data_IF_106304027652
#
_entry.id   IF_106304027652
#
_cell.length_a   1.000
_cell.length_b   1.000
_cell.length_c   1.000
_cell.angle_alpha   90.00
_cell.angle_beta   90.00
_cell.angle_gamma   90.00
#
_symmetry.space_group_name_H-M   'P 1'
#
loop_
_entity.id
_entity.type
_entity.pdbx_description
1 polymer ?
2 branched ?
3 non-polymer ?
4 water ?
#
# COMPACT_ATOMS: atom_id res chain seq x y z
N UNK A 1 -0.08 -0.61 11.46
CA UNK A 1 -1.14 -1.66 11.61
C UNK A 1 -1.87 -1.99 10.32
N UNK A 2 -2.88 -2.86 10.27
CA UNK A 2 -3.18 -3.61 9.08
C UNK A 2 -3.77 -2.79 7.94
N UNK A 3 -3.90 -1.48 8.07
CA UNK A 3 -4.55 -0.69 7.01
C UNK A 3 -3.74 0.52 6.58
N UNK A 4 -3.62 0.78 5.28
CA UNK A 4 -3.08 2.01 4.75
C UNK A 4 -4.25 2.83 4.20
N UNK A 5 -4.50 4.06 4.66
CA UNK A 5 -5.71 4.77 4.23
C UNK A 5 -5.37 5.60 2.98
N UNK A 6 -6.34 5.84 2.09
CA UNK A 6 -6.00 6.84 1.05
C UNK A 6 -5.50 8.16 1.61
N UNK A 7 -4.47 8.73 0.97
CA UNK A 7 -3.85 9.96 1.48
C UNK A 7 -2.58 9.73 2.27
N UNK A 8 -2.25 8.51 2.64
CA UNK A 8 -1.10 8.19 3.46
C UNK A 8 -0.05 7.47 2.61
N UNK A 9 1.17 7.43 3.06
CA UNK A 9 2.25 6.68 2.49
C UNK A 9 3.02 5.81 3.48
N UNK A 10 3.67 4.79 2.92
CA UNK A 10 4.71 4.10 3.67
C UNK A 10 6.05 4.61 3.13
N UNK A 11 6.86 5.15 4.08
CA UNK A 11 8.22 5.52 3.80
C UNK A 11 9.10 4.27 3.82
N UNK A 12 10.38 4.45 3.47
CA UNK A 12 11.31 3.37 3.42
C UNK A 12 11.40 2.64 4.74
N UNK A 13 11.31 1.32 4.75
CA UNK A 13 11.25 0.51 5.93
C UNK A 13 9.93 0.45 6.68
N UNK A 14 8.90 1.22 6.38
CA UNK A 14 7.62 1.13 7.07
C UNK A 14 6.79 -0.01 6.48
N UNK A 15 5.78 -0.47 7.21
CA UNK A 15 5.10 -1.70 6.91
C UNK A 15 3.68 -1.74 7.40
N UNK A 16 2.86 -2.65 6.83
CA UNK A 16 1.69 -3.19 7.51
C UNK A 16 1.89 -4.57 8.10
N UNK A 17 1.19 -4.89 9.20
CA UNK A 17 1.35 -6.19 9.86
C UNK A 17 -0.01 -6.73 10.27
N UNK A 18 -0.13 -8.06 10.21
CA UNK A 18 -1.29 -8.73 10.78
C UNK A 18 -0.86 -10.12 11.23
N UNK A 19 -0.74 -10.41 12.52
CA UNK A 19 -0.25 -11.71 13.00
C UNK A 19 1.18 -12.04 12.54
N UNK A 20 1.43 -13.20 11.91
CA UNK A 20 2.73 -13.46 11.29
C UNK A 20 2.93 -12.92 9.87
N UNK A 21 2.01 -12.06 9.36
CA UNK A 21 2.18 -11.51 8.03
C UNK A 21 2.65 -10.06 8.05
N UNK A 22 3.58 -9.72 7.20
CA UNK A 22 4.19 -8.42 7.12
C UNK A 22 4.26 -7.92 5.66
N UNK A 23 3.79 -6.71 5.42
CA UNK A 23 3.86 -6.17 4.03
C UNK A 23 4.67 -4.90 4.05
N UNK A 24 5.89 -4.95 3.51
CA UNK A 24 6.86 -3.90 3.79
C UNK A 24 7.42 -3.26 2.53
N UNK A 25 7.53 -1.94 2.55
CA UNK A 25 8.22 -1.17 1.51
C UNK A 25 9.72 -1.18 1.86
N UNK A 26 10.44 -2.14 1.27
CA UNK A 26 11.86 -2.25 1.61
C UNK A 26 12.66 -1.10 1.07
N UNK A 27 13.84 -0.86 1.67
CA UNK A 27 14.71 0.23 1.24
C UNK A 27 15.40 0.00 -0.10
N UNK A 28 15.51 -1.24 -0.53
CA UNK A 28 15.83 -1.56 -1.92
C UNK A 28 14.71 -1.35 -2.92
N UNK A 29 13.60 -0.71 -2.56
CA UNK A 29 12.51 -0.38 -3.46
C UNK A 29 11.74 -1.62 -3.86
N UNK A 30 11.91 -2.76 -3.18
CA UNK A 30 10.99 -3.89 -3.49
C UNK A 30 9.82 -3.86 -2.48
N UNK A 31 8.58 -4.13 -2.85
CA UNK A 31 7.43 -4.20 -1.93
C UNK A 31 7.03 -5.65 -1.78
N UNK A 32 7.08 -6.22 -0.59
CA UNK A 32 7.06 -7.66 -0.40
C UNK A 32 6.06 -8.03 0.68
N UNK A 33 5.34 -9.10 0.52
CA UNK A 33 4.54 -9.76 1.55
C UNK A 33 5.26 -11.01 2.03
N UNK A 34 5.56 -11.02 3.32
CA UNK A 34 6.21 -12.14 4.00
C UNK A 34 5.21 -12.89 4.83
N UNK A 35 5.29 -14.22 4.82
CA UNK A 35 4.66 -15.08 5.83
C UNK A 35 5.83 -15.55 6.74
N UNK A 36 6.06 -14.89 7.87
CA UNK A 36 7.23 -15.11 8.73
C UNK A 36 8.46 -14.82 7.89
N UNK A 37 9.38 -15.73 7.58
CA UNK A 37 10.53 -15.32 6.75
C UNK A 37 10.41 -15.68 5.28
N UNK A 38 9.26 -16.25 4.87
CA UNK A 38 8.98 -16.56 3.46
C UNK A 38 8.28 -15.48 2.65
N UNK A 39 8.89 -15.00 1.58
CA UNK A 39 8.27 -14.04 0.67
C UNK A 39 7.25 -14.76 -0.21
N UNK A 40 6.01 -14.30 -0.19
CA UNK A 40 4.91 -14.96 -0.88
C UNK A 40 4.39 -14.12 -2.03
N UNK A 41 4.75 -12.87 -2.16
CA UNK A 41 4.39 -12.00 -3.28
C UNK A 41 5.30 -10.78 -3.20
N UNK A 42 5.64 -10.23 -4.38
CA UNK A 42 6.41 -8.99 -4.40
C UNK A 42 6.17 -8.15 -5.66
N UNK A 43 6.55 -6.88 -5.69
CA UNK A 43 6.43 -6.11 -6.93
C UNK A 43 7.61 -6.38 -7.90
N UNK A 44 8.62 -7.08 -7.42
CA UNK A 44 9.82 -7.46 -8.12
C UNK A 44 10.56 -6.27 -8.68
N UNK A 45 10.63 -5.17 -7.97
CA UNK A 45 11.32 -3.96 -8.32
C UNK A 45 12.54 -3.79 -7.42
N UNK A 46 13.03 -4.87 -6.82
CA UNK A 46 14.23 -4.74 -5.97
C UNK A 46 15.44 -4.30 -6.84
N UNK A 47 16.24 -3.36 -6.36
CA UNK A 47 17.45 -2.95 -7.06
C UNK A 47 17.13 -1.84 -8.07
N UNK A 48 15.84 -1.67 -8.41
CA UNK A 48 15.54 -0.64 -9.41
C UNK A 48 15.97 0.74 -8.91
N UNK A 49 16.01 0.93 -7.58
CA UNK A 49 16.43 2.24 -7.06
C UNK A 49 16.54 2.17 -5.54
N UNK A 50 16.63 3.32 -4.87
CA UNK A 50 16.78 3.27 -3.41
C UNK A 50 15.89 4.27 -2.70
N UNK A 51 15.38 3.87 -1.54
CA UNK A 51 14.52 4.73 -0.74
C UNK A 51 13.29 5.22 -1.46
N UNK A 52 12.61 4.27 -2.12
CA UNK A 52 11.24 4.48 -2.57
C UNK A 52 10.18 4.62 -1.48
N UNK A 53 9.06 5.27 -1.82
CA UNK A 53 7.90 5.29 -0.93
C UNK A 53 6.68 4.64 -1.55
N UNK A 54 5.74 4.19 -0.77
CA UNK A 54 4.48 3.63 -1.21
C UNK A 54 3.34 4.61 -0.96
N UNK A 55 2.49 4.94 -1.94
CA UNK A 55 1.37 5.80 -1.75
C UNK A 55 0.06 5.11 -2.08
N UNK A 56 -0.88 5.25 -1.13
CA UNK A 56 -2.23 4.82 -1.38
C UNK A 56 -3.00 6.08 -1.79
N UNK A 57 -3.33 6.23 -3.08
CA UNK A 57 -3.83 7.55 -3.53
C UNK A 57 -5.34 7.64 -3.50
N UNK A 58 -5.84 8.89 -3.53
CA UNK A 58 -7.28 9.13 -3.52
C UNK A 58 -7.94 8.90 -4.85
N UNK A 59 -7.13 8.57 -5.89
CA UNK A 59 -7.81 8.06 -7.11
C UNK A 59 -7.98 6.57 -7.00
N UNK A 60 -7.49 5.93 -5.94
CA UNK A 60 -7.69 4.49 -5.79
C UNK A 60 -6.52 3.63 -6.25
N UNK A 61 -5.50 4.22 -6.82
CA UNK A 61 -4.32 3.50 -7.31
C UNK A 61 -3.24 3.40 -6.23
N UNK A 62 -2.65 2.23 -6.11
CA UNK A 62 -1.56 2.03 -5.13
C UNK A 62 -0.24 2.04 -5.89
N UNK A 63 0.67 2.95 -5.58
CA UNK A 63 1.82 3.24 -6.39
C UNK A 63 3.15 3.29 -5.65
N UNK A 64 4.14 2.57 -6.14
CA UNK A 64 5.52 2.73 -5.67
C UNK A 64 6.21 3.84 -6.44
N UNK A 65 6.75 4.85 -5.78
CA UNK A 65 7.49 5.95 -6.30
C UNK A 65 8.96 6.03 -5.88
N UNK A 66 9.82 6.43 -6.82
CA UNK A 66 11.24 6.61 -6.60
C UNK A 66 11.46 7.91 -5.82
N UNK A 67 12.62 8.10 -5.23
CA UNK A 67 12.94 9.33 -4.51
C UNK A 67 12.72 10.56 -5.37
N UNK A 68 12.86 10.53 -6.68
CA UNK A 68 12.54 11.63 -7.58
C UNK A 68 11.06 11.68 -7.97
N UNK A 69 10.22 10.78 -7.46
CA UNK A 69 8.78 10.94 -7.61
C UNK A 69 8.27 10.49 -8.99
N UNK A 70 9.01 9.54 -9.54
CA UNK A 70 8.59 8.83 -10.74
C UNK A 70 8.05 7.46 -10.40
N UNK A 71 6.88 7.10 -10.88
CA UNK A 71 6.27 5.81 -10.61
C UNK A 71 7.13 4.64 -11.03
N UNK A 72 7.27 3.56 -10.25
CA UNK A 72 7.99 2.41 -10.80
C UNK A 72 7.17 1.12 -10.84
N UNK A 73 6.04 1.09 -10.16
CA UNK A 73 5.06 0.03 -10.12
C UNK A 73 3.71 0.65 -9.72
N UNK A 74 2.58 0.07 -10.25
CA UNK A 74 1.32 0.54 -9.71
C UNK A 74 0.30 -0.57 -9.84
N UNK A 75 -0.74 -0.51 -8.99
CA UNK A 75 -1.77 -1.55 -9.16
C UNK A 75 -2.64 -1.35 -10.40
N UNK A 76 -2.67 -0.24 -11.09
CA UNK A 76 -3.52 0.07 -12.22
C UNK A 76 -5.02 0.07 -11.85
N UNK A 77 -5.30 0.67 -10.67
CA UNK A 77 -6.73 0.73 -10.26
C UNK A 77 -7.14 2.19 -10.10
N UNK A 78 -6.40 3.04 -10.80
CA UNK A 78 -6.61 4.49 -10.69
C UNK A 78 -7.96 4.76 -11.34
N UNK A 79 -8.83 5.46 -10.62
CA UNK A 79 -10.20 5.59 -11.10
C UNK A 79 -10.88 6.75 -10.39
N UNK A 80 -12.10 6.53 -9.87
CA UNK A 80 -12.72 7.72 -9.29
C UNK A 80 -12.14 8.16 -7.95
N UNK A 81 -12.09 9.49 -7.86
CA UNK A 81 -11.66 10.20 -6.68
C UNK A 81 -12.59 9.91 -5.50
N UNK A 82 -11.93 9.63 -4.37
CA UNK A 82 -12.67 9.19 -3.20
C UNK A 82 -11.77 8.71 -2.05
N UNK A 83 -12.39 7.90 -1.19
CA UNK A 83 -11.64 7.42 -0.02
C UNK A 83 -11.49 5.92 -0.26
N UNK A 84 -10.27 5.45 -0.06
CA UNK A 84 -10.05 4.00 -0.21
C UNK A 84 -9.26 3.50 1.00
N UNK A 85 -9.22 2.17 1.16
CA UNK A 85 -8.25 1.51 2.05
C UNK A 85 -7.57 0.30 1.34
N UNK A 86 -6.28 0.16 1.59
CA UNK A 86 -5.53 -1.06 1.39
C UNK A 86 -5.35 -1.86 2.70
N UNK A 87 -5.78 -3.12 2.73
CA UNK A 87 -5.92 -3.91 3.93
C UNK A 87 -5.01 -5.16 3.83
N UNK A 88 -4.18 -5.39 4.82
CA UNK A 88 -3.56 -6.75 4.95
C UNK A 88 -4.48 -7.61 5.75
N UNK A 89 -5.17 -8.59 5.22
CA UNK A 89 -6.26 -9.25 5.93
C UNK A 89 -5.78 -10.45 6.75
N UNK A 90 -6.66 -10.87 7.63
CA UNK A 90 -6.44 -12.04 8.46
C UNK A 90 -6.30 -13.34 7.68
N UNK A 91 -6.86 -13.43 6.48
CA UNK A 91 -6.67 -14.60 5.63
C UNK A 91 -5.47 -14.50 4.72
N UNK A 92 -4.54 -13.58 4.88
CA UNK A 92 -3.31 -13.42 4.14
C UNK A 92 -3.49 -12.73 2.78
N UNK A 93 -4.72 -12.29 2.39
CA UNK A 93 -4.75 -11.52 1.12
C UNK A 93 -4.45 -10.05 1.39
N UNK A 94 -3.93 -9.28 0.46
CA UNK A 94 -3.83 -7.84 0.55
C UNK A 94 -4.81 -7.28 -0.49
N UNK A 95 -5.72 -6.41 -0.03
CA UNK A 95 -6.88 -6.10 -0.89
C UNK A 95 -7.14 -4.59 -0.86
N UNK A 96 -7.39 -3.96 -1.99
CA UNK A 96 -7.85 -2.55 -2.02
C UNK A 96 -9.37 -2.50 -2.12
N UNK A 97 -10.00 -1.70 -1.23
CA UNK A 97 -11.44 -1.52 -1.21
C UNK A 97 -11.81 -0.02 -1.35
N UNK A 98 -12.85 0.28 -2.12
CA UNK A 98 -13.44 1.67 -2.08
C UNK A 98 -14.38 1.85 -3.31
N UNK A 99 -15.13 2.96 -3.40
CA UNK A 99 -15.03 4.04 -2.42
C UNK A 99 -15.84 3.81 -1.16
N UNK A 100 -15.83 4.76 -0.20
CA UNK A 100 -16.68 4.69 0.96
C UNK A 100 -18.17 4.75 0.59
N UNK A 101 -18.99 3.79 0.99
CA UNK A 101 -20.41 3.80 0.74
C UNK A 101 -21.26 4.39 1.85
N UNK A 102 -20.85 4.29 3.12
CA UNK A 102 -21.64 4.74 4.28
C UNK A 102 -20.69 5.02 5.45
N UNK A 103 -20.99 5.97 6.32
CA UNK A 103 -20.13 6.26 7.47
C UNK A 103 -21.00 6.72 8.63
N UNK A 104 -20.67 6.39 9.88
CA UNK A 104 -21.34 7.08 11.00
C UNK A 104 -21.08 8.58 11.03
N UNK A 105 -19.99 9.05 10.46
CA UNK A 105 -19.64 10.47 10.52
C UNK A 105 -19.18 10.96 11.88
N UNK A 106 -18.42 10.17 12.64
CA UNK A 106 -17.98 10.48 13.98
C UNK A 106 -16.47 10.72 14.06
N UNK A 107 -15.81 11.01 12.93
CA UNK A 107 -14.38 11.25 12.94
C UNK A 107 -13.98 12.53 13.65
N UNK A 108 -12.75 12.61 14.12
CA UNK A 108 -12.24 13.80 14.78
C UNK A 108 -10.99 14.37 14.13
N UNK A 109 -10.64 15.62 14.36
CA UNK A 109 -9.71 16.47 13.65
C UNK A 109 -9.03 17.42 14.66
X LIG B 1 -13.70 -14.99 -5.02
X LIG B 1 -13.43 -14.01 -3.83
X LIG B 1 -12.43 -14.62 -2.85
X LIG B 1 -12.90 -15.98 -2.38
X LIG B 1 -13.23 -16.83 -3.60
X LIG B 1 -13.80 -18.16 -3.12
X LIG B 1 -12.45 -15.43 -5.47
X LIG B 1 -14.64 -13.71 -3.17
X LIG B 1 -12.13 -13.80 -1.69
X LIG B 1 -11.79 -16.65 -1.75
X LIG B 1 -14.19 -16.23 -4.47
X LIG B 1 -14.09 -19.28 -3.81
X LIG B 2 -10.84 -13.38 -1.36
X LIG B 2 -10.91 -12.92 0.13
X LIG B 2 -11.78 -11.65 0.19
X LIG B 2 -11.32 -10.61 -0.78
X LIG B 2 -11.30 -11.21 -2.22
X LIG B 2 -10.86 -10.11 -3.16
X LIG B 2 -9.63 -12.66 0.69
X LIG B 2 -11.69 -11.16 1.52
X LIG B 2 -12.11 -9.43 -0.82
X LIG B 2 -10.48 -12.39 -2.27
X LIG B 2 -10.47 -10.55 -4.41
X LIG C 1 14.66 -9.44 -3.69
X LIG C 1 14.88 -8.71 -2.32
X LIG C 1 14.54 -9.52 -1.08
X LIG C 1 13.16 -10.13 -1.20
X LIG C 1 13.07 -10.87 -2.52
X LIG C 1 11.61 -11.32 -2.85
X LIG C 1 15.48 -10.59 -3.66
X LIG C 1 14.13 -7.51 -2.32
X LIG C 1 14.69 -8.67 0.09
X LIG C 1 12.85 -11.10 -0.22
X LIG C 1 13.36 -10.02 -3.62
X LIG C 1 11.31 -11.75 -4.12
X LIG C 2 15.49 -9.37 1.01
X LIG C 2 15.43 -8.63 2.37
X LIG C 2 16.00 -7.25 2.21
X LIG C 2 17.40 -7.28 1.64
X LIG C 2 17.36 -8.13 0.34
X LIG C 2 18.68 -8.27 -0.40
X LIG C 2 16.19 -9.30 3.35
X LIG C 2 15.88 -6.59 3.46
X LIG C 2 17.79 -5.97 1.29
X LIG C 2 16.87 -9.45 0.63
X LIG C 2 19.64 -7.55 0.37
X LIG D 1 -2.38 6.76 -12.76
X LIG D 1 -2.43 7.86 -11.65
X LIG D 1 -1.07 8.52 -11.47
X LIG D 1 0.03 7.49 -11.32
X LIG D 1 0.03 6.61 -12.54
X LIG D 1 1.08 5.46 -12.46
X LIG D 1 -2.13 7.39 -13.96
X LIG D 1 -2.78 7.20 -10.43
X LIG D 1 -0.98 9.46 -10.40
X LIG D 1 1.28 8.12 -11.15
X LIG D 1 -1.22 5.92 -12.60
X LIG D 1 1.05 4.32 -13.22
X LIG D 2 -0.55 10.79 -10.29
X LIG D 2 -0.42 11.83 -9.12
X LIG D 2 -1.74 11.78 -8.38
X LIG D 2 -2.87 12.23 -9.29
X LIG D 2 -2.86 11.29 -10.51
X LIG D 2 -3.86 11.58 -11.62
X LIG D 2 -0.30 13.07 -9.80
X LIG D 2 -1.68 12.53 -7.18
X LIG D 2 -4.08 12.24 -8.58
X LIG D 2 -1.57 11.31 -11.12
X LIG D 2 -5.15 11.40 -11.07
X LIG E 1 4.00 -7.48 -10.48
X LIG E 1 4.09 -8.86 -9.80
X LIG E 1 2.78 -9.64 -9.79
X LIG E 1 1.71 -8.71 -9.22
X LIG E 1 1.62 -7.58 -10.23
X LIG E 1 0.39 -6.72 -10.10
X LIG E 1 3.88 -7.65 -11.85
X LIG E 1 4.52 -8.70 -8.47
X LIG E 1 2.90 -10.81 -8.96
X LIG E 1 0.48 -9.36 -9.03
X LIG E 1 2.81 -6.79 -10.07
X LIG E 1 -0.89 -6.87 -9.74
X LIG E 2 3.34 -11.84 -9.80
X LIG E 2 2.70 -13.12 -9.20
X LIG E 2 3.80 -14.07 -8.76
X LIG E 2 4.91 -14.26 -9.78
X LIG E 2 5.36 -12.87 -10.31
X LIG E 2 6.39 -12.97 -11.43
X LIG E 2 1.79 -13.69 -10.11
X LIG E 2 3.17 -15.36 -8.52
X LIG E 2 6.04 -14.89 -9.16
X LIG E 2 4.20 -12.21 -10.86
X LIG E 2 7.66 -12.88 -10.82
X LIG F 1 -6.93 1.52 11.76
X LIG F 1 -7.90 1.08 10.71
X LIG F 1 -5.63 0.82 11.61
X LIG F 1 -7.47 1.15 13.12
X LIG F 1 -6.84 3.00 11.69
X LIG G 1 1.81 -21.33 1.26
X LIG G 1 2.45 -20.85 2.54
X LIG G 1 0.46 -20.74 1.06
X LIG G 1 1.68 -22.82 1.35
X LIG G 1 2.70 -20.92 0.12
X LIG H 1 -3.18 11.27 -3.04
X LIG H 1 -3.25 12.39 -2.05
X LIG H 1 -4.48 10.54 -3.15
X LIG H 1 -2.07 10.38 -2.59
X LIG H 1 -2.90 11.80 -4.43
#
# INVERSE_FOLDING_TARGET
DNILYSGETLSPGEFLNNGRYVFIMQEDCNLVLYDVDKPIWATNTGGLDRRCHLSMQSDGNLVVYSPRNNPIWASNTGGENGNYVCVLQKDRNVVIYGTARWATGTNIH
MAN C1 C2 C3 C4 C5 C6 O1 O2 O3 O4 O5 O6
MAN C1 C2 C3 C4 C5 C6 O2 O3 O4 O5 O6
MAN C1 C2 C3 C4 C5 C6 O1 O2 O3 O4 O5 O6
MAN C1 C2 C3 C4 C5 C6 O2 O3 O4 O5 O6
MAN C1 C2 C3 C4 C5 C6 O1 O2 O3 O4 O5 O6
MAN C1 C2 C3 C4 C5 C6 O2 O3 O4 O5 O6
MAN C1 C2 C3 C4 C5 C6 O1 O2 O3 O4 O5 O6
MAN C1 C2 C3 C4 C5 C6 O2 O3 O4 O5 O6
PO4 P O1 O2 O3 O4
PO4 P O1 O2 O3 O4
PO4 P O1 O2 O3 O4
#
